data_IF_975804726020
#
_entry.id   IF_975804726020
#
_cell.length_a   1.000
_cell.length_b   1.000
_cell.length_c   1.000
_cell.angle_alpha   90.00
_cell.angle_beta   90.00
_cell.angle_gamma   90.00
#
_symmetry.space_group_name_H-M   'P 1'
#
loop_
_entity.id
_entity.type
_entity.pdbx_description
1 polymer ?
#
# COMPACT_ATOMS: atom_id res chain seq x y z
N UNK A 1 32.01 24.91 -69.53
CA UNK A 1 31.27 23.87 -69.21
C UNK A 1 30.68 24.05 -67.93
N UNK A 2 29.33 23.92 -67.35
CA UNK A 2 28.23 23.96 -68.46
C UNK A 2 27.32 24.19 -67.79
N UNK A 3 26.47 25.28 -66.99
CA UNK A 3 25.08 25.22 -66.41
C UNK A 3 23.95 24.64 -66.87
N UNK A 4 23.18 24.18 -66.29
CA UNK A 4 21.81 24.75 -66.52
C UNK A 4 20.84 25.24 -65.16
N UNK A 5 20.09 26.37 -65.28
CA UNK A 5 19.21 26.77 -65.33
C UNK A 5 18.21 25.64 -64.77
N UNK A 6 17.01 26.36 -64.32
CA UNK A 6 15.62 26.58 -65.06
C UNK A 6 15.13 27.61 -63.17
N UNK A 7 13.81 28.42 -63.74
CA UNK A 7 13.37 29.53 -64.68
C UNK A 7 12.36 30.74 -64.03
N UNK A 8 12.76 31.46 -64.33
CA UNK A 8 11.87 32.35 -64.17
C UNK A 8 10.40 32.88 -65.05
N UNK A 9 9.26 33.19 -65.15
CA UNK A 9 8.25 33.17 -65.74
C UNK A 9 6.95 34.02 -65.04
N UNK A 10 6.32 34.91 -65.92
CA UNK A 10 5.57 35.96 -65.12
C UNK A 10 4.26 36.21 -66.21
N UNK A 11 3.47 36.98 -66.48
CA UNK A 11 1.99 36.85 -65.31
C UNK A 11 0.97 36.72 -66.52
N UNK A 12 -0.16 36.76 -66.73
CA UNK A 12 -0.87 38.09 -66.25
C UNK A 12 -2.59 38.21 -65.51
N UNK A 13 -2.65 38.93 -65.26
CA UNK A 13 -4.14 40.27 -65.29
C UNK A 13 -5.36 38.96 -64.90
N UNK A 14 -6.18 40.19 -64.24
CA UNK A 14 -6.23 41.65 -63.99
C UNK A 14 -8.01 41.91 -63.81
N UNK A 15 -8.31 42.05 -62.78
CA UNK A 15 -9.51 42.95 -62.28
C UNK A 15 -9.93 43.80 -61.31
N UNK A 16 -10.37 44.41 -61.01
CA UNK A 16 -10.52 45.65 -59.95
C UNK A 16 -11.86 45.62 -59.36
N UNK A 17 -12.08 45.76 -58.26
CA UNK A 17 -12.75 46.37 -57.87
C UNK A 17 -12.45 46.87 -55.99
N UNK A 18 -12.68 48.51 -55.92
CA UNK A 18 -12.66 49.46 -54.73
C UNK A 18 -14.27 49.21 -54.09
N UNK A 19 -13.92 49.06 -52.65
CA UNK A 19 -12.90 49.60 -51.47
C UNK A 19 -13.61 49.04 -49.96
N UNK A 20 -13.26 49.87 -48.86
CA UNK A 20 -12.45 50.67 -47.99
C UNK A 20 -12.04 49.81 -46.84
N UNK A 21 -11.52 51.07 -45.86
CA UNK A 21 -11.10 51.09 -44.94
C UNK A 21 -11.54 51.60 -43.67
N UNK A 22 -11.30 51.27 -42.24
CA UNK A 22 -9.97 51.07 -41.43
C UNK A 22 -9.98 50.34 -40.46
N UNK A 23 -8.89 49.95 -40.25
CA UNK A 23 -7.99 49.25 -38.61
C UNK A 23 -9.22 48.75 -37.87
N UNK A 24 -8.51 47.55 -37.24
CA UNK A 24 -8.02 46.95 -36.04
C UNK A 24 -6.66 45.98 -35.77
N UNK A 25 -6.21 46.56 -35.35
CA UNK A 25 -4.75 45.78 -34.37
C UNK A 25 -4.67 44.36 -34.88
N UNK A 26 -2.89 43.83 -35.08
CA UNK A 26 -2.62 42.76 -35.39
C UNK A 26 -2.34 42.41 -33.48
N UNK A 27 -2.68 41.55 -33.00
CA UNK A 27 -2.18 40.28 -31.51
C UNK A 27 -2.15 39.18 -32.06
N UNK A 28 -0.79 38.65 -31.59
CA UNK A 28 0.02 37.61 -31.83
C UNK A 28 -0.71 36.47 -31.25
N UNK A 29 -1.58 35.28 -31.36
CA UNK A 29 -2.04 34.63 -29.95
C UNK A 29 -0.75 33.66 -29.60
N UNK A 30 0.35 34.11 -28.70
CA UNK A 30 1.09 32.97 -28.42
C UNK A 30 0.01 31.73 -27.71
N UNK A 31 0.87 30.60 -27.85
CA UNK A 31 -0.08 29.16 -27.51
C UNK A 31 0.21 29.19 -25.68
N UNK A 32 -1.36 28.91 -25.52
CA UNK A 32 -1.32 28.95 -23.81
C UNK A 32 -0.29 27.80 -23.15
N UNK A 33 0.00 27.87 -22.33
CA UNK A 33 0.95 26.72 -21.73
C UNK A 33 0.55 26.45 -20.44
N UNK A 34 -0.29 24.72 -21.32
CA UNK A 34 -1.26 24.58 -19.61
C UNK A 34 -0.44 23.23 -18.34
N UNK A 35 1.07 23.53 -18.45
CA UNK A 35 1.95 23.06 -17.01
C UNK A 35 1.48 23.40 -15.68
N UNK A 36 0.43 24.28 -15.34
CA UNK A 36 -0.08 24.34 -14.26
C UNK A 36 -0.97 23.56 -13.65
N UNK A 37 -1.25 22.55 -13.57
CA UNK A 37 -2.70 22.28 -12.86
C UNK A 37 -2.01 21.37 -12.40
N UNK A 38 -1.45 21.76 -10.73
CA UNK A 38 -0.32 21.48 -10.37
C UNK A 38 -1.01 21.31 -8.57
N UNK A 39 -1.27 20.06 -8.01
CA UNK A 39 -2.26 19.40 -6.89
C UNK A 39 -1.13 20.42 -5.61
N UNK A 40 -0.41 21.36 -5.36
CA UNK A 40 0.19 22.37 -4.65
C UNK A 40 -0.95 23.28 -3.95
N UNK A 41 -1.88 22.39 -2.31
CA UNK A 41 -2.23 23.46 -1.65
C UNK A 41 -1.45 24.71 -1.43
N UNK A 42 -2.20 25.54 -1.74
CA UNK A 42 -1.63 26.97 -1.18
C UNK A 42 -1.19 27.25 0.04
N UNK A 43 -0.35 27.52 0.75
CA UNK A 43 -0.20 27.78 1.87
C UNK A 43 -0.03 29.72 1.79
N UNK A 44 -0.83 30.30 2.68
CA UNK A 44 -0.89 31.45 2.64
C UNK A 44 0.01 32.83 2.70
N UNK A 45 0.50 33.50 2.26
CA UNK A 45 0.88 34.35 2.89
C UNK A 45 0.65 35.63 2.57
N UNK A 46 0.81 36.63 3.37
CA UNK A 46 -0.25 37.72 3.98
C UNK A 46 -0.03 39.69 3.60
N UNK A 47 -0.76 39.84 3.07
CA UNK A 47 -0.62 41.76 3.35
C UNK A 47 -2.40 42.23 3.50
N UNK A 48 -2.16 43.66 4.42
CA UNK A 48 -3.84 43.96 4.61
C UNK A 48 -4.27 45.35 3.51
N UNK A 49 -5.64 45.12 4.13
CA UNK A 49 -6.37 46.67 3.87
C UNK A 49 -7.71 46.33 4.15
N UNK A 50 -8.37 47.59 5.01
CA UNK A 50 -10.29 47.61 4.90
C UNK A 50 -10.83 46.60 6.26
N UNK A 51 -11.11 47.65 7.21
CA UNK A 51 -11.81 47.05 8.36
C UNK A 51 -13.54 47.36 7.85
N UNK A 52 -14.24 46.37 8.05
CA UNK A 52 -16.10 46.55 8.27
C UNK A 52 -16.48 45.65 9.14
N UNK A 53 -17.40 46.23 10.48
CA UNK A 53 -17.71 45.37 11.70
C UNK A 53 -18.50 44.70 11.69
N UNK A 54 -18.01 42.99 12.15
CA UNK A 54 -19.11 42.46 13.15
C UNK A 54 -20.32 41.85 12.80
N UNK A 55 -20.31 40.53 12.64
CA UNK A 55 -21.85 39.50 12.97
C UNK A 55 -21.27 38.30 13.60
N UNK A 56 -21.45 38.22 15.38
CA UNK A 56 -20.56 36.88 15.89
C UNK A 56 -21.93 35.86 15.72
N UNK A 57 -21.38 34.49 15.20
CA UNK A 57 -22.16 33.36 15.55
C UNK A 57 -20.92 32.31 16.14
N UNK A 58 -20.87 32.25 17.20
CA UNK A 58 -20.64 30.83 17.95
C UNK A 58 -20.79 29.59 18.03
N UNK A 59 -20.57 28.72 17.48
CA UNK A 59 -20.71 27.71 17.41
C UNK A 59 -19.47 26.70 18.16
N UNK A 60 -19.55 26.19 19.11
CA UNK A 60 -18.09 25.64 19.59
C UNK A 60 -18.68 24.52 20.10
N UNK A 61 -17.65 23.15 19.32
CA UNK A 61 -17.45 21.55 20.29
C UNK A 61 -15.85 21.21 20.08
N UNK A 62 -16.11 20.53 20.99
CA UNK A 62 -14.78 20.48 22.12
C UNK A 62 -13.74 19.39 21.28
N UNK A 63 -12.48 19.70 21.70
CA UNK A 63 -11.74 18.71 21.59
C UNK A 63 -11.06 17.83 22.73
N UNK A 64 -11.34 16.63 22.89
CA UNK A 64 -11.34 15.75 23.80
C UNK A 64 -9.78 16.01 24.21
N UNK A 65 -9.17 16.32 25.31
CA UNK A 65 -8.34 16.34 26.52
C UNK A 65 -8.42 15.47 27.51
N UNK A 66 -7.79 14.38 27.52
CA UNK A 66 -7.57 13.33 28.43
C UNK A 66 -7.35 13.72 30.11
N UNK A 67 -8.37 13.72 31.17
CA UNK A 67 -7.63 13.76 32.78
C UNK A 67 -7.77 12.27 32.88
N UNK A 68 -7.25 11.95 34.34
CA UNK A 68 -6.90 10.96 34.91
C UNK A 68 -8.14 10.52 36.11
N UNK A 69 -8.75 9.40 36.37
CA UNK A 69 -9.55 9.26 37.24
C UNK A 69 -10.37 8.12 37.83
N UNK A 70 -9.81 7.10 38.41
CA UNK A 70 -10.10 5.87 38.93
C UNK A 70 -11.55 5.32 39.17
N UNK A 71 -12.54 4.42 39.30
CA UNK A 71 -13.73 4.69 39.81
C UNK A 71 -13.38 3.47 40.89
N UNK A 72 -13.62 3.49 42.42
CA UNK A 72 -13.64 2.57 43.42
C UNK A 72 -15.57 2.04 43.03
N UNK A 73 -15.86 1.23 43.02
CA UNK A 73 -17.04 0.26 43.01
C UNK A 73 -17.80 -0.36 44.18
N UNK A 74 -18.89 -0.07 44.67
CA UNK A 74 -18.86 -0.92 45.65
C UNK A 74 -20.86 -1.85 45.55
N UNK A 75 -20.81 -2.68 44.67
CA UNK A 75 -21.71 -3.74 45.00
C UNK A 75 -23.12 -3.56 45.35
N UNK A 76 -24.57 -3.73 44.56
CA UNK A 76 -25.50 -4.85 44.78
C UNK A 76 -26.06 -5.63 44.11
N UNK A 77 -26.42 -6.82 44.80
CA UNK A 77 -26.83 -8.16 43.67
C UNK A 77 -28.38 -8.06 44.12
N UNK A 78 -29.41 -8.70 43.21
CA UNK A 78 -30.18 -10.26 43.09
C UNK A 78 -29.79 -11.16 42.47
N UNK A 79 -30.34 -12.21 43.35
CA UNK A 79 -30.02 -14.04 43.14
C UNK A 79 -31.49 -14.68 43.23
N UNK A 80 -31.42 -15.80 42.25
CA UNK A 80 -31.90 -17.43 42.35
C UNK A 80 -31.77 -18.11 40.93
N UNK A 81 -30.82 -19.52 41.71
CA UNK A 81 -31.40 -20.96 42.25
C UNK A 81 -32.33 -21.42 41.48
N UNK A 82 -32.06 -22.29 41.01
CA UNK A 82 -31.66 -23.88 41.45
C UNK A 82 -31.18 -24.78 40.15
N UNK A 83 -30.12 -25.51 40.55
CA UNK A 83 -29.64 -26.72 41.51
C UNK A 83 -29.56 -28.27 40.80
N UNK A 84 -28.13 -29.03 40.22
CA UNK A 84 -27.95 -30.15 40.30
C UNK A 84 -26.95 -30.69 39.52
N UNK A 85 -25.60 -30.98 39.84
CA UNK A 85 -24.94 -32.00 40.73
C UNK A 85 -25.45 -32.90 39.74
N UNK A 86 -23.29 -33.80 39.48
CA UNK A 86 -22.32 -34.05 39.70
C UNK A 86 -21.63 -35.03 38.63
N UNK A 87 -20.29 -35.38 38.36
CA UNK A 87 -19.18 -34.79 38.99
C UNK A 87 -17.76 -35.01 38.06
N UNK A 88 -16.77 -34.19 38.79
CA UNK A 88 -15.45 -34.53 37.89
C UNK A 88 -14.78 -34.17 37.12
N UNK A 89 -13.93 -32.68 37.45
CA UNK A 89 -12.20 -32.56 36.60
C UNK A 89 -12.11 -31.33 37.83
N UNK A 90 -10.94 -30.77 38.54
CA UNK A 90 -10.78 -30.00 38.76
C UNK A 90 -9.59 -29.35 38.06
N UNK A 91 -10.01 -27.98 37.21
CA UNK A 91 -8.89 -27.27 37.00
C UNK A 91 -8.89 -26.14 37.87
N UNK A 92 -7.64 -26.04 38.52
CA UNK A 92 -7.35 -25.15 39.12
C UNK A 92 -7.47 -23.48 38.20
N UNK A 93 -7.97 -22.65 38.80
CA UNK A 93 -7.71 -21.10 38.33
C UNK A 93 -6.25 -20.58 38.54
N UNK A 94 -5.55 -20.46 37.36
CA UNK A 94 -4.08 -19.41 37.55
C UNK A 94 -4.79 -17.78 38.00
N UNK A 95 -5.06 -18.02 38.54
CA UNK A 95 -5.60 -16.41 39.35
C UNK A 95 -4.94 -16.44 40.57
N UNK A 96 -3.92 -15.47 40.64
CA UNK A 96 -2.98 -14.61 41.14
C UNK A 96 -1.21 -14.43 41.04
N UNK A 97 -1.29 -13.55 39.85
CA UNK A 97 0.39 -12.68 39.61
C UNK A 97 -0.31 -11.76 40.46
N UNK A 98 0.66 -11.11 41.44
CA UNK A 98 0.51 -10.16 42.41
C UNK A 98 1.16 -9.33 41.56
N UNK A 99 1.11 -7.96 41.51
CA UNK A 99 1.40 -7.17 41.13
C UNK A 99 2.62 -6.87 41.38
N UNK A 100 3.80 -6.73 40.36
CA UNK A 100 5.01 -6.61 40.71
C UNK A 100 5.23 -5.05 40.77
N UNK A 101 5.21 -4.59 42.13
CA UNK A 101 5.19 -2.87 42.60
C UNK A 101 6.64 -2.64 42.44
N UNK A 102 7.86 -3.44 42.59
CA UNK A 102 9.04 -2.80 42.55
C UNK A 102 10.26 -3.73 41.78
N UNK A 103 11.62 -3.38 41.78
CA UNK A 103 12.40 -4.26 41.41
C UNK A 103 12.82 -5.26 41.95
N UNK A 104 12.70 -5.33 42.94
CA UNK A 104 13.02 -6.75 43.93
C UNK A 104 12.54 -7.35 44.13
N UNK A 105 10.73 -7.32 43.60
CA UNK A 105 9.44 -8.17 43.39
C UNK A 105 9.96 -8.73 42.25
N UNK A 106 10.85 -8.22 41.58
CA UNK A 106 10.72 -8.42 39.22
C UNK A 106 11.60 -9.47 39.94
N UNK A 107 13.07 -9.17 40.78
CA UNK A 107 13.82 -9.77 40.46
C UNK A 107 13.77 -11.42 41.42
N UNK A 108 12.94 -11.49 42.37
CA UNK A 108 12.44 -12.69 43.12
C UNK A 108 11.62 -13.25 42.27
N UNK A 109 10.62 -12.78 41.42
CA UNK A 109 9.67 -13.62 40.42
C UNK A 109 10.63 -14.48 39.76
N UNK A 110 11.42 -13.69 38.53
CA UNK A 110 12.68 -13.88 37.81
C UNK A 110 13.92 -15.38 38.71
N UNK A 111 13.87 -15.10 39.72
CA UNK A 111 14.48 -16.51 40.58
C UNK A 111 13.99 -17.67 40.72
N UNK A 112 12.68 -17.30 41.20
CA UNK A 112 11.64 -18.09 41.19
C UNK A 112 11.43 -19.17 40.36
N UNK A 113 11.01 -18.60 39.17
CA UNK A 113 10.42 -18.78 38.11
C UNK A 113 11.55 -19.98 37.55
N UNK A 114 13.48 -19.05 37.42
CA UNK A 114 14.53 -20.43 36.74
C UNK A 114 14.34 -21.49 38.10
N UNK A 115 14.35 -21.20 39.16
CA UNK A 115 14.27 -22.47 40.09
C UNK A 115 12.86 -23.56 39.58
N UNK A 116 11.57 -22.98 39.55
CA UNK A 116 10.86 -23.78 38.99
C UNK A 116 11.13 -24.45 37.60
N UNK A 117 11.46 -23.94 36.62
CA UNK A 117 11.91 -24.81 35.79
C UNK A 117 13.09 -25.54 35.70
N UNK A 118 13.99 -25.19 36.85
CA UNK A 118 15.76 -26.04 37.45
C UNK A 118 14.69 -26.95 38.24
N UNK A 119 13.92 -26.97 38.74
CA UNK A 119 12.92 -28.29 39.28
C UNK A 119 12.41 -29.13 38.53
N UNK A 120 11.62 -28.46 37.80
CA UNK A 120 10.93 -29.14 36.83
C UNK A 120 11.97 -30.33 35.57
N UNK A 121 13.00 -30.13 35.42
CA UNK A 121 14.18 -30.71 34.38
C UNK A 121 14.73 -31.59 35.34
N UNK A 122 14.62 -31.52 37.01
CA UNK A 122 15.01 -32.62 37.75
C UNK A 122 14.03 -33.86 38.25
N UNK A 123 13.00 -33.72 37.07
CA UNK A 123 12.01 -34.94 37.42
C UNK A 123 12.22 -35.83 37.15
N UNK A 124 13.09 -36.03 36.01
CA UNK A 124 13.48 -37.10 34.92
C UNK A 124 14.29 -38.40 35.78
N UNK A 125 13.79 -38.84 37.05
CA UNK A 125 14.98 -40.07 37.61
C UNK A 125 13.55 -41.00 37.32
N UNK A 126 14.09 -42.22 37.08
CA UNK A 126 13.74 -43.68 37.04
C UNK A 126 12.59 -43.97 38.36
N UNK A 127 11.39 -44.10 38.35
CA UNK A 127 11.10 -45.04 39.37
C UNK A 127 9.39 -45.27 38.18
N UNK A 128 8.88 -46.64 38.34
CA UNK A 128 7.98 -47.54 37.18
C UNK A 128 6.89 -47.74 38.14
N UNK A 129 5.88 -46.92 37.68
CA UNK A 129 4.55 -47.06 38.30
C UNK A 129 3.80 -48.50 37.24
N UNK A 130 3.29 -49.59 37.60
CA UNK A 130 2.87 -50.41 36.95
C UNK A 130 1.19 -50.12 36.65
N UNK A 131 1.00 -48.88 35.66
CA UNK A 131 -0.40 -48.69 36.04
C UNK A 131 -0.86 -48.59 33.97
N UNK A 132 -1.29 -49.29 33.63
CA UNK A 132 -2.35 -50.00 32.22
C UNK A 132 -2.72 -48.23 31.47
N UNK A 133 -2.64 -46.81 32.30
CA UNK A 133 -3.32 -45.99 31.86
C UNK A 133 -2.24 -44.42 31.22
N UNK A 134 -1.30 -44.96 31.75
CA UNK A 134 0.37 -44.10 31.79
C UNK A 134 1.01 -44.11 29.96
N UNK A 135 0.74 -45.40 29.69
CA UNK A 135 0.93 -45.40 27.94
C UNK A 135 0.21 -44.25 27.04
N UNK A 136 -0.87 -43.80 27.31
CA UNK A 136 -2.15 -42.89 26.51
C UNK A 136 -1.09 -41.69 26.49
N UNK A 137 -0.80 -41.18 27.61
CA UNK A 137 0.23 -39.56 27.85
C UNK A 137 1.65 -39.72 27.54
N UNK A 138 2.09 -40.98 27.01
CA UNK A 138 3.35 -40.63 26.64
C UNK A 138 4.06 -40.21 25.48
N UNK A 139 4.89 -39.30 25.18
CA UNK A 139 5.34 -38.80 24.02
C UNK A 139 5.92 -39.59 22.72
N UNK A 140 5.22 -39.11 21.52
CA UNK A 140 5.62 -39.92 20.20
C UNK A 140 6.78 -39.91 20.21
N UNK A 141 7.66 -39.46 20.52
CA UNK A 141 9.24 -40.15 20.16
C UNK A 141 9.52 -41.37 20.77
N UNK A 142 9.13 -41.85 21.70
CA UNK A 142 9.01 -43.21 22.50
C UNK A 142 8.28 -44.34 21.86
N UNK A 143 7.92 -44.01 20.86
CA UNK A 143 6.97 -45.00 19.99
C UNK A 143 7.59 -45.45 18.15
N UNK A 144 7.40 -46.81 18.31
CA UNK A 144 7.62 -47.55 17.45
C UNK A 144 6.52 -47.52 15.86
N UNK A 145 6.74 -47.74 14.74
CA UNK A 145 5.95 -47.01 14.04
C UNK A 145 5.10 -48.37 13.63
N UNK A 146 5.63 -49.50 14.39
CA UNK A 146 4.06 -50.76 14.35
C UNK A 146 3.29 -50.59 15.56
N UNK A 147 2.75 -50.13 16.05
CA UNK A 147 1.82 -49.91 17.06
C UNK A 147 0.79 -49.07 16.94
N UNK A 148 1.08 -47.61 15.94
CA UNK A 148 -0.34 -46.88 15.12
C UNK A 148 -1.45 -47.54 14.90
N UNK A 149 -2.66 -47.62 15.18
CA UNK A 149 -3.62 -48.05 14.35
C UNK A 149 -3.78 -46.98 13.35
N UNK A 150 -4.21 -47.91 11.87
CA UNK A 150 -4.48 -47.43 10.45
C UNK A 150 -4.75 -46.03 10.27
N UNK A 151 -5.74 -45.52 10.97
CA UNK A 151 -6.81 -44.73 11.21
C UNK A 151 -6.10 -43.57 12.07
N UNK A 152 -5.00 -43.67 12.53
CA UNK A 152 -4.96 -42.06 13.48
C UNK A 152 -3.36 -41.58 12.37
N UNK A 153 -2.73 -42.59 11.63
CA UNK A 153 -1.24 -42.34 10.92
C UNK A 153 -1.54 -40.75 10.02
N UNK A 154 -2.90 -40.48 9.92
CA UNK A 154 -3.14 -38.98 9.18
C UNK A 154 -2.73 -37.84 10.03
N UNK A 155 -3.06 -38.23 11.24
CA UNK A 155 -3.29 -37.13 12.51
C UNK A 155 -1.97 -36.60 13.23
N UNK A 156 -0.97 -37.08 13.26
CA UNK A 156 0.89 -37.22 13.48
C UNK A 156 1.05 -35.95 13.22
N UNK A 157 1.01 -34.90 14.37
CA UNK A 157 1.58 -33.84 14.46
C UNK A 157 3.19 -33.83 14.13
N UNK A 158 3.73 -33.39 13.65
CA UNK A 158 4.81 -33.34 12.75
C UNK A 158 5.93 -32.04 13.23
N UNK A 159 6.72 -32.16 14.05
CA UNK A 159 7.63 -30.84 14.54
C UNK A 159 8.48 -30.71 13.40
N UNK A 160 8.83 -29.07 13.36
CA UNK A 160 9.77 -28.69 12.10
C UNK A 160 10.85 -29.24 12.50
N UNK A 161 12.03 -29.85 11.40
CA UNK A 161 13.11 -30.85 11.45
C UNK A 161 14.14 -29.23 11.64
N UNK A 162 15.01 -29.54 12.98
CA UNK A 162 16.29 -28.69 13.20
C UNK A 162 17.31 -28.48 12.05
N UNK A 163 17.73 -27.35 11.83
CA UNK A 163 18.75 -26.68 10.64
C UNK A 163 19.28 -27.52 10.65
N UNK A 164 19.43 -28.38 9.19
CA UNK A 164 21.12 -29.02 8.70
C UNK A 164 21.47 -28.19 7.81
N UNK A 165 23.00 -28.31 7.97
CA UNK A 165 23.92 -27.44 7.15
C UNK A 165 24.14 -28.67 5.77
N UNK A 166 23.82 -28.09 4.33
CA UNK A 166 23.63 -29.04 3.23
C UNK A 166 25.26 -29.25 2.76
N UNK A 167 25.64 -30.68 2.90
CA UNK A 167 26.70 -31.38 2.36
C UNK A 167 26.68 -31.58 1.00
N UNK A 168 27.72 -31.07 0.49
CA UNK A 168 27.67 -31.24 -1.21
C UNK A 168 27.59 -32.43 -1.67
N UNK A 169 26.63 -33.36 -2.65
CA UNK A 169 26.39 -34.42 -3.24
C UNK A 169 25.45 -34.61 -4.25
N UNK A 170 25.92 -35.01 -5.31
CA UNK A 170 25.21 -35.55 -6.42
C UNK A 170 24.13 -35.50 -7.29
N UNK A 171 24.00 -35.48 -8.31
CA UNK A 171 23.14 -34.55 -9.25
C UNK A 171 21.36 -35.52 -10.03
N UNK A 172 20.45 -34.78 -10.02
CA UNK A 172 19.42 -35.23 -11.05
C UNK A 172 18.31 -35.96 -10.30
N UNK A 173 16.90 -34.57 -10.49
CA UNK A 173 15.72 -34.79 -10.59
C UNK A 173 15.18 -33.06 -10.77
N UNK A 174 13.75 -33.12 -10.95
CA UNK A 174 13.58 -32.10 -12.34
C UNK A 174 13.28 -31.21 -10.93
N UNK A 175 13.21 -29.61 -11.57
CA UNK A 175 12.55 -28.87 -10.29
C UNK A 175 11.44 -28.18 -10.53
N UNK A 176 10.55 -28.97 -9.82
CA UNK A 176 8.70 -28.54 -10.00
C UNK A 176 9.00 -27.66 -8.58
N UNK A 177 8.76 -26.67 -9.30
CA UNK A 177 7.72 -25.28 -8.52
C UNK A 177 6.98 -24.80 -7.64
N UNK A 178 7.83 -25.56 -6.23
CA UNK A 178 7.54 -26.07 -4.90
C UNK A 178 8.96 -24.68 -3.99
N UNK A 179 8.72 -23.52 -4.27
CA UNK A 179 9.82 -22.61 -3.83
C UNK A 179 9.29 -22.63 -1.87
N UNK A 180 9.93 -23.47 -1.03
CA UNK A 180 10.24 -23.82 0.44
C UNK A 180 9.49 -22.42 1.57
N UNK A 181 8.54 -22.30 1.95
CA UNK A 181 8.70 -21.13 2.69
C UNK A 181 9.59 -20.38 3.44
N UNK A 182 10.53 -20.97 3.97
CA UNK A 182 11.37 -21.16 4.91
C UNK A 182 12.74 -19.90 3.70
N UNK A 183 12.81 -20.38 2.79
CA UNK A 183 14.04 -19.80 1.90
C UNK A 183 13.28 -18.16 1.54
N UNK A 184 12.28 -17.97 1.17
CA UNK A 184 11.83 -16.64 0.74
C UNK A 184 11.63 -15.83 2.17
N UNK A 185 11.65 -16.35 3.31
CA UNK A 185 11.31 -15.85 4.76
C UNK A 185 13.08 -15.46 4.98
N UNK A 186 14.02 -16.48 4.82
CA UNK A 186 15.30 -15.91 5.19
C UNK A 186 15.63 -15.27 4.17
N UNK A 187 15.77 -14.80 2.71
CA UNK A 187 15.91 -13.92 1.78
C UNK A 187 15.37 -12.68 2.09
N UNK A 188 14.12 -13.01 2.63
CA UNK A 188 13.40 -11.37 2.77
C UNK A 188 14.00 -10.47 4.58
N UNK A 189 14.06 -11.38 4.97
CA UNK A 189 15.39 -11.06 6.60
C UNK A 189 16.77 -10.78 6.48
N UNK A 190 17.19 -11.60 5.33
CA UNK A 190 18.14 -11.12 4.55
C UNK A 190 18.37 -9.86 4.26
N UNK A 191 16.90 -9.16 3.40
CA UNK A 191 17.18 -7.70 2.48
C UNK A 191 17.13 -6.99 4.02
N UNK A 192 16.45 -7.31 4.73
CA UNK A 192 16.26 -6.00 5.66
C UNK A 192 17.17 -5.63 6.77
N UNK A 193 18.12 -6.89 6.90
CA UNK A 193 19.30 -6.76 7.77
C UNK A 193 20.23 -5.85 6.54
N UNK A 194 20.52 -6.42 5.50
CA UNK A 194 21.64 -5.96 4.61
C UNK A 194 21.06 -4.15 4.58
N UNK A 195 20.12 -3.62 4.25
CA UNK A 195 19.78 -2.87 4.29
C UNK A 195 19.50 -2.02 6.12
N UNK A 196 19.83 -2.70 7.23
CA UNK A 196 19.89 -2.52 8.44
C UNK A 196 18.96 -1.79 8.92
N UNK A 197 17.53 -2.14 8.94
CA UNK A 197 16.50 -1.82 9.45
C UNK A 197 15.92 -3.09 9.98
N UNK A 198 15.42 -2.61 11.17
CA UNK A 198 15.21 -3.77 12.41
C UNK A 198 13.36 -3.89 12.19
N UNK A 199 13.11 -5.57 12.07
CA UNK A 199 11.57 -5.51 11.51
C UNK A 199 10.54 -5.38 12.75
N UNK A 200 11.10 -5.23 13.86
CA UNK A 200 10.00 -4.40 14.96
C UNK A 200 9.19 -3.01 14.41
N UNK A 201 10.53 -2.27 13.99
CA UNK A 201 10.10 -0.85 13.33
C UNK A 201 9.60 -0.87 11.78
N UNK A 202 9.05 -1.77 11.05
CA UNK A 202 8.95 -2.03 9.84
C UNK A 202 7.50 -2.75 9.74
N UNK A 203 6.87 -3.10 10.80
CA UNK A 203 5.59 -3.31 11.36
C UNK A 203 5.11 -1.34 11.75
N UNK A 204 5.26 -0.69 12.37
CA UNK A 204 5.15 0.32 12.35
C UNK A 204 5.25 0.98 10.98
N UNK A 205 6.42 1.11 10.25
CA UNK A 205 6.51 1.40 9.07
C UNK A 205 5.50 0.86 7.79
N UNK A 206 4.87 -0.82 7.99
CA UNK A 206 3.92 -0.56 7.30
C UNK A 206 2.69 -0.45 7.61
N UNK A 207 2.22 -0.28 8.56
CA UNK A 207 0.82 0.97 9.42
C UNK A 207 1.12 2.43 8.81
N UNK A 208 2.43 3.02 8.75
CA UNK A 208 1.78 4.44 8.70
C UNK A 208 1.72 4.91 6.75
N UNK A 209 2.15 3.77 6.20
CA UNK A 209 2.49 4.08 4.50
C UNK A 209 0.78 3.61 4.34
N UNK A 210 0.22 2.54 4.87
CA UNK A 210 -1.18 1.89 4.82
C UNK A 210 -1.90 3.42 5.37
N UNK A 211 -1.99 3.81 6.31
CA UNK A 211 -2.77 5.28 6.40
C UNK A 211 -2.33 6.59 5.78
N UNK A 212 -1.16 6.32 5.30
CA UNK A 212 -0.67 7.55 4.24
C UNK A 212 -1.25 7.27 3.19
N UNK A 213 -1.22 5.94 1.98
CA UNK A 213 -1.82 5.90 1.06
C UNK A 213 -3.80 6.23 1.51
N UNK A 214 -3.76 5.30 2.46
CA UNK A 214 -5.24 5.77 2.89
C UNK A 214 -5.90 7.66 2.86
N UNK A 215 -5.24 8.18 3.23
CA UNK A 215 -5.89 9.46 3.52
C UNK A 215 -5.29 10.54 2.48
N UNK A 216 -3.85 10.18 2.08
CA UNK A 216 -3.28 11.35 1.32
C UNK A 216 -4.01 10.64 -0.23
N UNK A 217 -4.31 9.73 -0.81
CA UNK A 217 -4.54 9.01 -2.14
C UNK A 217 -5.86 9.07 -1.68
N UNK A 218 -6.43 7.43 -0.93
CA UNK A 218 -7.57 7.04 -1.90
C UNK A 218 -8.97 7.62 -1.10
N UNK A 219 -8.60 8.64 0.11
CA UNK A 219 -9.73 9.47 0.52
C UNK A 219 -9.91 10.85 -0.42
N UNK A 220 -8.59 11.27 -0.61
CA UNK A 220 -8.70 12.28 -1.40
C UNK A 220 -9.46 12.07 -2.62
N UNK A 221 -8.88 10.71 -3.06
CA UNK A 221 -9.09 10.55 -4.87
C UNK A 221 -10.69 9.79 -4.44
N UNK A 222 -11.72 9.42 -3.51
CA UNK A 222 -13.02 9.31 -3.72
C UNK A 222 -13.78 10.72 -3.47
N UNK A 223 -13.41 11.48 -2.90
CA UNK A 223 -13.81 13.16 -3.14
C UNK A 223 -13.90 13.85 -4.21
N UNK A 224 -12.63 13.45 -4.58
CA UNK A 224 -12.48 14.46 -6.32
C UNK A 224 -13.41 13.51 -7.17
N UNK A 225 -13.81 12.47 -7.25
CA UNK A 225 -14.72 11.59 -7.90
C UNK A 225 -16.10 12.17 -7.32
N UNK A 226 -16.59 12.59 -5.99
CA UNK A 226 -17.87 12.90 -5.75
C UNK A 226 -18.05 14.26 -6.23
N UNK A 227 -16.64 15.16 -6.08
CA UNK A 227 -17.03 16.71 -6.42
C UNK A 227 -16.99 16.77 -7.79
N UNK A 228 -16.46 15.94 -8.79
CA UNK A 228 -16.77 15.31 -9.79
C UNK A 228 -17.77 14.92 -10.80
N UNK A 229 -18.41 14.05 -10.15
CA UNK A 229 -19.78 13.72 -10.43
C UNK A 229 -20.31 14.86 -10.00
N UNK A 230 -20.38 15.79 -9.34
CA UNK A 230 -21.69 16.62 -8.90
C UNK A 230 -21.49 17.78 -9.71
N UNK A 231 -20.28 18.32 -9.93
CA UNK A 231 -20.01 19.21 -11.18
C UNK A 231 -20.47 18.82 -12.53
N UNK A 232 -19.94 17.53 -12.64
CA UNK A 232 -20.94 16.53 -13.93
C UNK A 232 -22.43 17.33 -14.39
N UNK A 233 -22.62 16.92 -13.14
CA UNK A 233 -23.73 16.69 -12.86
C UNK A 233 -24.67 18.50 -12.65
N UNK A 234 -24.10 19.23 -12.25
CA UNK A 234 -24.39 20.53 -12.73
C UNK A 234 -24.53 21.33 -13.68
N UNK A 235 -23.76 20.84 -14.68
CA UNK A 235 -23.28 21.41 -15.64
C UNK A 235 -24.45 20.72 -16.64
N UNK A 236 -25.40 19.68 -16.50
CA UNK A 236 -26.16 19.12 -17.33
C UNK A 236 -26.02 17.87 -17.84
N UNK A 237 -24.43 17.09 -16.90
CA UNK A 237 -24.17 16.01 -17.81
C UNK A 237 -24.33 14.26 -17.24
N UNK A 238 -25.35 14.91 -16.04
CA UNK A 238 -26.05 13.89 -15.45
C UNK A 238 -25.81 12.44 -15.93
N UNK A 239 -25.87 12.15 -16.92
CA UNK A 239 -25.90 10.45 -17.45
C UNK A 239 -24.20 10.16 -17.40
N UNK A 240 -23.45 11.71 -16.90
CA UNK A 240 -21.94 11.08 -17.01
C UNK A 240 -21.26 11.10 -15.84
N UNK A 241 -21.59 9.93 -15.35
CA UNK A 241 -21.14 9.38 -13.76
C UNK A 241 -19.58 8.75 -13.70
N UNK A 242 -18.82 9.11 -12.87
CA UNK A 242 -17.45 8.58 -12.88
C UNK A 242 -17.74 7.00 -12.00
N UNK A 243 -17.20 6.07 -12.76
CA UNK A 243 -17.79 4.85 -12.61
C UNK A 243 -18.83 4.17 -13.17
N UNK A 244 -19.99 4.84 -13.50
CA UNK A 244 -20.59 4.35 -14.59
C UNK A 244 -20.80 4.41 -16.19
N UNK A 245 -19.98 5.56 -16.37
CA UNK A 245 -19.29 5.15 -17.90
C UNK A 245 -17.93 4.66 -18.23
N UNK A 246 -18.22 4.19 -19.14
CA UNK A 246 -16.24 3.96 -19.56
C UNK A 246 -15.57 5.05 -20.05
N UNK A 247 -14.05 4.58 -19.76
CA UNK A 247 -13.17 5.13 -19.40
C UNK A 247 -12.65 6.69 -20.77
N UNK A 248 -12.95 5.85 -22.10
CA UNK A 248 -13.16 6.36 -23.32
C UNK A 248 -14.17 7.33 -23.80
N UNK A 249 -15.58 7.44 -22.89
CA UNK A 249 -16.40 8.56 -22.74
C UNK A 249 -15.79 9.72 -21.90
N UNK A 250 -15.58 9.35 -20.90
CA UNK A 250 -15.05 10.22 -19.74
C UNK A 250 -13.58 10.89 -20.59
N UNK A 251 -12.99 10.80 -20.78
CA UNK A 251 -11.92 10.87 -22.06
C UNK A 251 -12.21 12.20 -22.65
N UNK A 252 -13.53 11.98 -23.77
CA UNK A 252 -14.30 12.72 -24.51
C UNK A 252 -14.55 13.70 -24.05
N UNK A 253 -15.62 13.80 -22.93
CA UNK A 253 -16.35 14.84 -22.12
C UNK A 253 -15.10 15.69 -21.49
N UNK A 254 -13.63 15.15 -20.94
CA UNK A 254 -12.88 16.18 -20.25
C UNK A 254 -12.30 17.20 -21.62
N UNK A 255 -12.36 16.51 -22.33
CA UNK A 255 -11.47 17.27 -23.85
C UNK A 255 -13.00 18.32 -24.06
N UNK A 256 -13.77 18.33 -23.83
CA UNK A 256 -15.15 19.74 -24.02
C UNK A 256 -14.32 20.81 -23.55
N UNK A 257 -14.46 21.89 -24.09
CA UNK A 257 -13.55 22.89 -24.14
C UNK A 257 -14.43 23.85 -22.42
N UNK A 258 -15.92 23.75 -22.41
CA UNK A 258 -16.64 24.19 -21.67
C UNK A 258 -15.95 23.20 -19.98
N UNK A 259 -15.65 21.98 -19.94
CA UNK A 259 -15.97 20.72 -19.07
C UNK A 259 -14.11 21.05 -19.11
N UNK A 260 -13.40 20.97 -19.55
CA UNK A 260 -11.61 21.46 -19.21
C UNK A 260 -12.10 23.27 -18.82
N UNK A 261 -12.80 24.31 -18.63
CA UNK A 261 -12.55 25.16 -18.19
C UNK A 261 -13.31 25.30 -16.70
N UNK A 262 -14.50 24.70 -16.69
CA UNK A 262 -15.17 24.81 -15.15
C UNK A 262 -15.17 23.44 -14.23
N UNK A 263 -14.35 22.06 -15.31
CA UNK A 263 -13.89 21.01 -14.21
C UNK A 263 -12.95 20.83 -14.57
N UNK A 264 -11.51 21.29 -13.95
CA UNK A 264 -9.67 20.78 -14.61
C UNK A 264 -9.63 19.83 -13.65
N UNK A 265 -10.13 19.33 -12.81
CA UNK A 265 -9.90 18.40 -12.10
C UNK A 265 -10.22 17.23 -12.66
N UNK A 266 -11.20 16.78 -13.52
CA UNK A 266 -11.53 15.68 -14.40
C UNK A 266 -10.30 15.06 -15.36
N UNK A 267 -9.72 15.87 -15.67
CA UNK A 267 -8.60 15.63 -16.32
C UNK A 267 -7.21 15.22 -15.71
N UNK A 268 -7.29 15.63 -14.50
CA UNK A 268 -6.52 15.40 -13.38
C UNK A 268 -6.91 14.20 -12.78
N UNK A 269 -8.11 13.33 -12.76
CA UNK A 269 -8.47 12.44 -12.42
C UNK A 269 -8.54 11.22 -13.32
N UNK A 270 -8.82 11.12 -14.41
CA UNK A 270 -8.20 10.58 -15.71
C UNK A 270 -7.14 9.81 -15.16
N UNK A 271 -6.40 10.03 -15.23
CA UNK A 271 -4.75 9.03 -14.79
C UNK A 271 -5.25 7.81 -14.14
N UNK A 272 -5.75 7.86 -13.15
CA UNK A 272 -6.02 7.02 -11.78
C UNK A 272 -6.91 5.94 -11.98
N UNK A 273 -7.64 6.56 -13.30
CA UNK A 273 -8.90 5.43 -13.76
C UNK A 273 -8.54 4.88 -14.77
N UNK A 274 -7.38 4.79 -15.43
CA UNK A 274 -6.39 4.15 -16.56
C UNK A 274 -6.07 2.67 -16.12
N UNK A 275 -6.24 1.94 -15.10
CA UNK A 275 -6.04 0.53 -14.79
C UNK A 275 -6.69 -0.09 -15.56
N UNK A 276 -8.35 -0.31 -15.75
CA UNK A 276 -9.21 -1.24 -16.53
C UNK A 276 -10.53 -0.58 -16.66
N UNK A 277 -10.75 -0.96 -18.31
CA UNK A 277 -11.76 -0.63 -19.03
C UNK A 277 -13.10 -1.08 -17.78
N UNK A 278 -12.97 -1.75 -16.66
CA UNK A 278 -14.09 -1.88 -16.22
C UNK A 278 -14.31 -0.88 -14.97
N UNK A 279 -14.60 0.31 -15.27
CA UNK A 279 -14.73 1.89 -14.22
C UNK A 279 -16.14 1.34 -12.82
N UNK A 280 -16.66 0.77 -13.31
CA UNK A 280 -17.38 0.40 -11.78
C UNK A 280 -16.75 -0.35 -10.72
N UNK A 281 -15.76 -1.49 -11.35
CA UNK A 281 -14.79 -2.43 -10.25
C UNK A 281 -14.11 -1.12 -9.80
N UNK A 282 -13.14 -0.53 -10.72
CA UNK A 282 -12.24 0.14 -10.19
C UNK A 282 -12.24 1.23 -8.83
N UNK A 283 -13.74 2.30 -9.39
CA UNK A 283 -14.53 3.21 -8.95
C UNK A 283 -14.76 2.53 -7.15
N UNK A 284 -15.45 1.22 -7.26
CA UNK A 284 -15.53 0.75 -6.42
C UNK A 284 -14.75 0.21 -5.03
N UNK A 285 -14.00 -0.33 -5.95
CA UNK A 285 -12.35 -0.81 -4.99
C UNK A 285 -11.83 0.36 -4.50
N UNK A 286 -11.59 1.75 -5.33
CA UNK A 286 -10.92 2.71 -4.41
C UNK A 286 -11.61 3.20 -3.23
N UNK A 287 -13.59 3.52 -3.43
CA UNK A 287 -13.89 3.62 -2.41
C UNK A 287 -13.87 2.87 -1.16
N UNK A 288 -14.03 1.50 -0.92
CA UNK A 288 -13.52 0.41 -0.38
C UNK A 288 -12.24 0.56 -0.01
N UNK A 289 -11.27 0.42 -0.38
CA UNK A 289 -10.00 0.74 -0.04
C UNK A 289 -9.95 1.64 1.07
N UNK A 290 -10.60 3.17 0.50
CA UNK A 290 -10.76 4.56 1.41
C UNK A 290 -11.52 4.02 2.56
N UNK A 291 -12.40 3.03 3.13
CA UNK A 291 -13.32 2.74 4.23
C UNK A 291 -11.82 2.66 5.32
N UNK A 292 -12.46 2.59 6.75
CA UNK A 292 -11.54 2.37 7.87
C UNK A 292 -9.95 3.14 8.23
N UNK A 293 -9.96 4.01 6.91
CA UNK A 293 -8.72 4.44 6.92
C UNK A 293 -7.28 4.39 6.90
N UNK A 294 -7.31 2.60 6.80
CA UNK A 294 -5.85 1.36 6.96
C UNK A 294 -6.18 0.76 5.96
N UNK A 295 -6.86 0.80 5.36
CA UNK A 295 -7.04 -0.26 3.92
C UNK A 295 -7.29 -1.24 4.75
N UNK A 296 -8.28 -1.60 5.24
CA UNK A 296 -8.44 -2.75 6.07
C UNK A 296 -9.53 -3.88 5.10
N UNK A 297 -9.69 -3.26 4.16
CA UNK A 297 -10.54 -4.92 3.24
C UNK A 297 -9.34 -5.01 2.15
N UNK A 298 -7.98 -4.52 2.03
CA UNK A 298 -7.21 -4.62 1.53
C UNK A 298 -6.64 -6.24 1.10
N UNK A 299 -7.00 -6.85 -0.09
CA UNK A 299 -6.36 -8.63 -0.46
C UNK A 299 -5.44 -8.28 -1.60
N UNK A 300 -4.15 -8.89 -1.23
CA UNK A 300 -3.01 -8.83 -2.01
C UNK A 300 -3.40 -9.40 -3.47
N UNK A 301 -3.65 -10.57 -3.28
CA UNK A 301 -3.94 -11.56 -4.44
C UNK A 301 -5.24 -11.57 -4.97
N UNK A 302 -6.12 -10.91 -4.99
CA UNK A 302 -7.70 -10.80 -5.56
C UNK A 302 -8.07 -9.34 -4.67
N UNK A 303 -9.12 -9.06 -5.32
CA UNK A 303 -10.52 -7.72 -5.21
C UNK A 303 -11.30 -7.80 -4.38
N UNK A 304 -12.24 -6.74 -4.82
CA UNK A 304 -13.39 -6.92 -4.47
C UNK A 304 -14.41 -7.62 -5.74
N UNK A 305 -15.54 -8.13 -4.71
CA UNK A 305 -16.43 -8.42 -4.97
C UNK A 305 -17.49 -7.84 -5.40
N UNK A 306 -18.19 -7.78 -6.95
CA UNK A 306 -18.81 -6.41 -7.62
C UNK A 306 -20.27 -7.35 -7.31
N UNK A 307 -21.37 -6.48 -6.73
CA UNK A 307 -22.69 -7.07 -7.25
C UNK A 307 -22.91 -8.50 -6.65
N UNK A 308 -22.66 -8.71 -5.94
CA UNK A 308 -22.19 -10.08 -5.28
C UNK A 308 -21.52 -11.11 -5.72
N UNK A 309 -20.79 -10.85 -6.76
CA UNK A 309 -20.48 -11.76 -7.49
C UNK A 309 -18.54 -11.38 -7.32
N UNK A 310 -18.25 -12.62 -6.91
CA UNK A 310 -16.65 -13.18 -6.87
C UNK A 310 -16.03 -12.13 -7.91
N UNK A 311 -14.57 -12.03 -7.02
CA UNK A 311 -13.44 -11.35 -7.98
C UNK A 311 -12.98 -12.55 -9.01
N UNK A 312 -12.44 -12.23 -10.38
CA UNK A 312 -12.18 -13.23 -10.84
C UNK A 312 -10.93 -12.61 -11.40
N UNK A 313 -9.81 -13.18 -12.30
CA UNK A 313 -8.56 -13.62 -12.44
C UNK A 313 -8.46 -11.88 -13.93
N UNK A 314 -9.33 -11.81 -14.19
CA UNK A 314 -9.31 -10.59 -15.55
C UNK A 314 -9.30 -9.13 -14.77
N UNK A 315 -9.78 -9.33 -13.39
CA UNK A 315 -9.76 -7.95 -12.87
C UNK A 315 -8.58 -7.69 -11.89
N UNK A 316 -8.17 -6.70 -11.97
CA UNK A 316 -6.83 -6.04 -11.04
C UNK A 316 -7.37 -5.97 -9.61
N UNK A 317 -6.15 -6.96 -9.13
CA UNK A 317 -6.03 -6.69 -7.61
C UNK A 317 -5.81 -6.01 -6.93
N UNK A 318 -6.14 -5.56 -5.56
CA UNK A 318 -5.93 -4.85 -4.86
C UNK A 318 -4.28 -4.10 -4.77
N UNK A 319 -3.46 -5.12 -4.94
CA UNK A 319 -1.91 -4.61 -5.06
C UNK A 319 -2.23 -3.93 -6.56
N UNK A 320 -2.25 -4.34 -7.68
CA UNK A 320 -2.26 -3.30 -8.62
C UNK A 320 -3.10 -2.25 -8.75
N UNK A 321 -3.76 -2.47 -8.38
CA UNK A 321 -4.90 -0.68 -7.71
C UNK A 321 -3.90 0.14 -7.02
N UNK A 322 -3.71 -0.15 -6.14
CA UNK A 322 -2.83 0.61 -4.82
C UNK A 322 -1.57 1.12 -5.45
N UNK A 323 -0.53 0.12 -6.48
CA UNK A 323 0.72 0.44 -7.04
C UNK A 323 0.31 1.57 -8.20
N UNK A 324 -0.71 0.96 -8.66
CA UNK A 324 -1.53 1.85 -9.72
C UNK A 324 -1.34 3.65 -9.36
N UNK A 325 -2.28 3.25 -8.40
CA UNK A 325 -2.65 4.83 -7.55
C UNK A 325 -1.41 5.65 -7.07
N UNK A 326 -0.56 4.43 -6.24
CA UNK A 326 0.80 5.28 -5.77
C UNK A 326 1.57 5.84 -6.75
N UNK A 327 1.71 5.02 -8.31
CA UNK A 327 2.54 5.38 -9.38
C UNK A 327 1.79 7.29 -9.63
N UNK A 328 0.35 6.92 -10.33
CA UNK A 328 -0.08 7.94 -10.70
C UNK A 328 -0.03 9.40 -9.79
N UNK A 329 -0.14 8.91 -8.75
CA UNK A 329 0.14 10.13 -7.17
C UNK A 329 1.45 10.55 -8.06
N UNK A 330 2.59 9.76 -7.42
CA UNK A 330 3.88 10.70 -7.62
C UNK A 330 4.11 11.23 -8.75
N UNK A 331 3.66 10.51 -10.55
CA UNK A 331 3.44 11.51 -11.52
C UNK A 331 2.99 12.44 -11.95
N UNK A 332 1.98 13.08 -10.87
CA UNK A 332 1.46 14.29 -10.04
C UNK A 332 2.28 14.86 -9.63
N UNK A 333 2.87 14.46 -8.87
CA UNK A 333 4.35 15.27 -7.61
C UNK A 333 5.64 15.71 -8.43
N UNK A 334 6.01 14.69 -9.15
CA UNK A 334 7.15 15.42 -9.86
C UNK A 334 7.26 16.16 -11.06
N UNK A 335 8.01 17.09 -11.86
CA UNK A 335 8.56 17.59 -12.85
C UNK A 335 7.99 16.64 -14.15
N UNK A 336 7.71 17.13 -15.24
CA UNK A 336 7.74 16.39 -16.39
C UNK A 336 9.44 16.79 -16.81
N UNK A 337 9.62 15.61 -17.53
CA UNK A 337 10.80 15.17 -17.60
C UNK A 337 11.13 15.23 -19.40
N UNK A 338 12.41 16.20 -19.93
CA UNK A 338 12.02 16.62 -21.57
C UNK A 338 12.05 15.52 -21.79
N UNK A 339 12.04 13.92 -21.57
CA UNK A 339 13.14 12.61 -22.65
C UNK A 339 11.30 11.88 -22.19
N UNK A 340 10.27 12.61 -21.52
CA UNK A 340 9.22 11.40 -20.87
C UNK A 340 8.00 12.63 -21.29
N UNK A 341 7.53 11.94 -22.92
CA UNK A 341 6.36 12.62 -23.58
C UNK A 341 5.21 12.21 -23.25
N UNK A 342 4.98 11.25 -22.43
CA UNK A 342 4.02 10.85 -21.77
C UNK A 342 3.49 11.41 -20.36
N UNK A 343 4.11 12.18 -20.24
CA UNK A 343 3.75 12.85 -18.24
C UNK A 343 3.26 12.23 -17.69
N UNK A 344 4.58 10.90 -17.49
CA UNK A 344 4.48 10.28 -16.07
C UNK A 344 6.35 9.67 -15.64
N UNK A 345 6.68 10.96 -15.01
CA UNK A 345 7.98 11.15 -14.36
C UNK A 345 7.99 9.75 -13.20
N UNK A 346 7.46 9.57 -12.80
CA UNK A 346 7.60 8.44 -11.85
C UNK A 346 7.02 7.39 -12.68
N UNK A 347 6.31 6.80 -13.28
CA UNK A 347 6.25 5.34 -14.11
C UNK A 347 7.47 5.23 -15.14
N UNK A 348 7.88 6.28 -16.19
CA UNK A 348 8.40 5.99 -17.01
C UNK A 348 9.78 5.90 -16.32
N UNK A 349 10.60 6.01 -15.44
CA UNK A 349 11.81 6.31 -14.52
C UNK A 349 12.13 5.00 -13.40
N UNK A 350 10.84 4.73 -12.54
CA UNK A 350 10.83 4.32 -11.77
C UNK A 350 9.85 3.01 -11.09
N UNK A 351 9.45 2.72 -12.10
CA UNK A 351 8.37 1.62 -12.31
C UNK A 351 8.42 0.29 -13.50
N UNK A 352 8.25 -0.59 -13.40
CA UNK A 352 8.57 -1.56 -14.94
C UNK A 352 8.26 -2.87 -14.42
N UNK A 353 7.08 -3.35 -15.78
CA UNK A 353 6.48 -4.46 -15.47
C UNK A 353 6.82 -5.89 -16.20
N UNK A 354 6.56 -7.16 -16.39
CA UNK A 354 6.71 -8.11 -17.11
C UNK A 354 5.20 -7.76 -18.45
N UNK A 355 5.36 -8.10 -19.45
CA UNK A 355 6.60 -8.80 -20.03
C UNK A 355 8.13 -8.21 -20.19
N UNK A 356 8.07 -6.84 -20.20
CA UNK A 356 8.64 -5.79 -20.19
C UNK A 356 10.26 -6.17 -19.78
N UNK A 357 10.96 -6.12 -20.48
CA UNK A 357 12.53 -5.66 -19.63
C UNK A 357 12.62 -5.43 -18.40
N UNK A 358 13.46 -5.96 -17.53
CA UNK A 358 13.90 -4.63 -16.25
C UNK A 358 14.88 -3.77 -16.76
N UNK A 359 14.73 -2.74 -16.03
CA UNK A 359 15.69 -1.74 -16.70
C UNK A 359 16.89 -1.95 -16.38
N UNK A 360 18.20 -1.74 -16.66
CA UNK A 360 19.52 -2.62 -16.58
C UNK A 360 20.63 -1.60 -16.84
N UNK A 361 21.45 -1.90 -15.46
CA UNK A 361 22.36 -0.65 -15.27
C UNK A 361 23.00 -0.34 -14.50
N UNK A 362 23.99 0.26 -14.12
CA UNK A 362 24.88 0.58 -12.45
C UNK A 362 24.18 1.41 -12.17
N UNK A 363 23.61 2.34 -12.45
CA UNK A 363 22.51 3.70 -11.85
C UNK A 363 21.15 3.12 -12.09
N UNK A 364 20.86 1.83 -12.11
CA UNK A 364 19.01 1.92 -12.41
C UNK A 364 18.57 1.88 -10.89
N UNK A 365 17.20 2.25 -10.31
CA UNK A 365 16.97 2.60 -9.53
C UNK A 365 15.35 2.40 -9.74
N UNK A 366 14.77 1.46 -9.69
CA UNK A 366 13.30 1.14 -10.05
C UNK A 366 12.73 0.29 -9.07
N UNK A 367 11.67 -0.27 -9.10
CA UNK A 367 10.13 -0.72 -8.96
C UNK A 367 10.02 -2.00 -9.92
N UNK A 368 10.32 -2.98 -9.81
CA UNK A 368 10.01 -4.29 -11.28
C UNK A 368 9.06 -5.13 -11.16
N UNK A 369 7.98 -5.19 -11.61
CA UNK A 369 6.94 -6.15 -11.32
C UNK A 369 7.29 -7.75 -11.85
N UNK A 370 7.70 -8.28 -11.15
CA UNK A 370 8.16 -9.69 -11.72
C UNK A 370 7.14 -10.85 -11.99
N UNK A 371 6.20 -10.43 -11.70
CA UNK A 371 5.03 -11.53 -11.77
C UNK A 371 3.53 -10.77 -11.78
N UNK A 372 2.63 -10.78 -12.65
CA UNK A 372 1.34 -10.17 -12.40
C UNK A 372 0.29 -10.86 -11.62
N UNK A 373 -0.07 -12.17 -11.42
CA UNK A 373 -0.84 -13.12 -11.07
C UNK A 373 -0.30 -14.25 -10.30
N UNK A 374 -0.20 -14.69 -9.05
CA UNK A 374 -0.53 -13.35 -7.66
C UNK A 374 1.00 -12.71 -8.31
N UNK A 375 0.25 -10.86 -7.84
CA UNK A 375 1.17 -9.78 -7.87
C UNK A 375 2.43 -10.28 -7.31
N UNK A 376 3.93 -9.84 -7.62
CA UNK A 376 4.93 -10.12 -7.19
C UNK A 376 5.68 -8.57 -7.29
N UNK A 377 6.07 -8.22 -6.92
CA UNK A 377 7.19 -6.81 -6.67
C UNK A 377 8.48 -6.59 -6.03
N UNK A 378 9.81 -6.12 -6.97
CA UNK A 378 10.80 -6.35 -6.29
C UNK A 378 11.65 -5.13 -7.03
N UNK A 379 12.54 -4.74 -6.14
CA UNK A 379 13.20 -3.44 -6.08
C UNK A 379 14.62 -3.71 -7.02
N UNK A 380 14.85 -2.80 -7.94
CA UNK A 380 16.07 -3.31 -9.01
C UNK A 380 17.13 -2.26 -8.23
N UNK A 381 18.37 -2.22 -7.36
CA UNK A 381 19.48 -1.24 -7.29
C UNK A 381 20.63 -1.68 -7.94
N UNK A 382 20.72 -0.37 -8.83
CA UNK A 382 21.95 -1.23 -9.83
C UNK A 382 22.10 -2.56 -10.47
N UNK A 383 22.79 -3.18 -10.30
CA UNK A 383 23.25 -4.65 -10.58
C UNK A 383 22.49 -5.30 -9.66
N UNK A 384 22.07 -5.34 -8.33
CA UNK A 384 21.36 -5.69 -7.45
C UNK A 384 19.90 -6.26 -7.61
N UNK A 385 19.39 -7.18 -7.18
CA UNK A 385 18.15 -7.13 -7.02
C UNK A 385 17.59 -7.40 -6.00
N UNK A 386 16.62 -6.35 -4.97
CA UNK A 386 16.34 -6.79 -3.61
C UNK A 386 15.09 -7.25 -3.56
N UNK A 387 14.73 -8.56 -3.31
CA UNK A 387 13.44 -9.00 -3.19
C UNK A 387 13.00 -9.29 -1.49
N UNK A 388 11.56 -8.88 -1.70
CA UNK A 388 11.32 -9.02 -0.47
C UNK A 388 10.29 -10.25 -0.24
N UNK A 389 9.87 -10.57 0.90
CA UNK A 389 8.87 -12.22 0.70
C UNK A 389 7.55 -11.58 -0.16
N UNK A 390 7.18 -12.32 -0.72
CA UNK A 390 5.71 -12.92 -1.61
C UNK A 390 4.91 -12.91 -0.27
N UNK A 391 3.83 -12.57 -0.88
CA UNK A 391 2.25 -12.72 -0.29
C UNK A 391 2.00 -11.26 0.30
N UNK A 392 1.13 -11.35 1.54
CA UNK A 392 0.08 -10.02 1.32
C UNK A 392 0.98 -8.74 2.04
N UNK A 393 2.25 -8.99 2.50
CA UNK A 393 3.04 -7.41 2.72
C UNK A 393 4.02 -7.60 1.49
N UNK A 394 4.39 -8.01 0.61
CA UNK A 394 4.93 -7.51 -0.40
C UNK A 394 5.16 -6.16 -1.56
N UNK A 395 3.68 -6.20 -1.84
CA UNK A 395 3.80 -4.28 -2.19
C UNK A 395 4.32 -3.25 -1.22
N UNK A 396 3.59 -3.56 -0.02
CA UNK A 396 4.13 -2.23 1.10
C UNK A 396 5.11 -2.58 1.39
N UNK A 397 6.10 -3.93 1.52
CA UNK A 397 8.01 -3.73 1.61
C UNK A 397 8.30 -3.40 0.83
N UNK A 398 8.22 -3.65 -0.03
CA UNK A 398 8.86 -2.91 -1.87
C UNK A 398 8.57 -1.49 -2.00
N UNK A 399 7.75 -0.98 -1.44
CA UNK A 399 7.52 0.62 -1.12
C UNK A 399 8.30 1.19 -0.14
N UNK A 400 8.04 0.44 1.01
CA UNK A 400 9.13 0.96 2.18
C UNK A 400 10.25 0.84 1.56
N UNK A 401 10.79 0.01 1.29
CA UNK A 401 12.46 -0.40 0.77
C UNK A 401 12.98 1.00 -0.07
N UNK A 402 12.23 0.91 -1.30
CA UNK A 402 11.90 2.25 -2.21
C UNK A 402 12.21 3.35 -1.64
N UNK A 403 11.31 3.26 -0.64
CA UNK A 403 11.44 4.90 0.31
C UNK A 403 12.57 4.94 1.21
N UNK A 404 12.74 4.27 1.71
CA UNK A 404 14.41 3.76 2.63
C UNK A 404 15.70 4.04 2.04
N UNK A 405 15.65 3.55 0.59
CA UNK A 405 16.72 4.27 -0.08
C UNK A 405 16.82 5.34 -0.71
N UNK A 406 15.58 6.24 -1.36
CA UNK A 406 15.23 7.31 -1.79
C UNK A 406 15.75 8.20 -0.49
N UNK A 407 15.67 7.72 1.03
CA UNK A 407 15.92 8.55 1.82
C UNK A 407 17.23 8.32 2.16
N UNK A 408 18.03 7.32 2.57
CA UNK A 408 19.53 6.90 2.69
C UNK A 408 20.73 6.62 1.14
N UNK A 409 20.36 6.91 0.40
CA UNK A 409 21.04 7.55 -0.39
C UNK A 409 20.93 8.42 -1.84
N UNK A 410 19.76 8.96 -1.75
CA UNK A 410 19.07 10.37 -2.11
C UNK A 410 19.20 11.75 -1.78
N UNK A 411 19.15 11.42 0.01
CA UNK A 411 18.97 12.17 0.61
C UNK A 411 17.08 12.53 0.80
N UNK A 412 16.97 11.46 0.56
CA UNK A 412 15.16 11.70 0.49
C UNK A 412 15.12 12.70 -0.71
N UNK A 413 15.47 12.89 -1.55
CA UNK A 413 15.41 13.36 -3.16
C UNK A 413 14.65 12.25 -4.00
N UNK A 414 13.54 12.31 -5.02
CA UNK A 414 12.92 11.98 -5.80
C UNK A 414 13.22 13.20 -7.32
N UNK A 415 14.48 12.60 -7.96
CA UNK A 415 14.54 13.46 -8.87
C UNK A 415 14.98 15.37 -8.11
N UNK A 416 13.97 15.68 -9.04
CA UNK A 416 13.92 17.26 -8.24
C UNK A 416 13.02 17.41 -6.90
N UNK A 417 12.37 16.62 -6.59
CA UNK A 417 11.51 16.46 -5.36
C UNK A 417 11.74 15.93 -3.91
N UNK A 418 11.77 16.92 -3.58
CA UNK A 418 12.17 16.49 -1.73
C UNK A 418 10.82 15.57 -1.20
N UNK A 419 11.29 14.31 -1.08
CA UNK A 419 9.62 13.53 -0.46
C UNK A 419 9.56 13.49 1.07
N UNK A 420 10.34 14.18 1.80
CA UNK A 420 10.19 14.68 3.28
C UNK A 420 9.42 15.94 3.54
N UNK A 421 9.14 16.60 4.77
CA UNK A 421 8.27 17.17 5.02
C UNK A 421 8.44 18.60 4.06
N UNK A 422 9.49 18.91 3.66
CA UNK A 422 9.69 20.20 2.61
C UNK A 422 8.82 20.22 1.80
N UNK A 423 8.35 18.83 1.16
CA UNK A 423 7.99 18.76 -0.45
C UNK A 423 6.64 17.75 0.17
N UNK A 424 6.30 16.37 -0.51
CA UNK A 424 5.39 15.20 -0.53
C UNK A 424 4.83 14.94 0.65
N UNK A 425 5.41 14.90 1.21
CA UNK A 425 5.24 14.47 3.07
C UNK A 425 5.48 13.22 2.85
N UNK A 426 6.05 12.17 2.99
CA UNK A 426 6.18 10.56 2.50
C UNK A 426 7.25 10.02 3.32
N UNK A 427 8.54 10.87 3.57
CA UNK A 427 8.88 9.82 4.23
C UNK A 427 8.95 9.88 5.84
N UNK A 428 7.38 10.61 6.32
CA UNK A 428 7.57 10.55 8.13
C UNK A 428 6.75 8.82 8.12
N UNK A 429 6.82 8.63 7.13
CA UNK A 429 6.23 7.40 7.07
C UNK A 429 7.44 5.93 7.68
N UNK A 430 8.66 6.63 7.21
CA UNK A 430 9.74 5.59 7.92
C UNK A 430 10.82 6.31 8.96
N UNK A 431 10.07 7.52 9.46
CA UNK A 431 10.49 8.41 10.46
C UNK A 431 10.15 7.32 11.69
N UNK A 432 10.69 7.62 12.94
CA UNK A 432 10.64 6.75 14.39
C UNK A 432 11.35 8.20 15.41
#
# INVERSE_FOLDING_TARGET
>A
MMYPHFKITSPPADMSRSSTLPHSDILSSTPINLSASSWRSSSFMSSPSDSMMSANYTMSSPSWVYHQGSPVATLSIPRNRSQQTSPGSQLSAISSVDFIENERSLTQYLQDYENFERTAAVGQSVEQPSNLLSSFWSHPATRTASEVPPTLRRCSYQLAPPTTVPTVGSPGSQADETGSPSSSLYQSQDVWRRVRVNPNVLTQWNANLRMWISKTILFRLVKEIEAVDEALQRHGLADIRVGSVGLERLKKTAQILQVSQNIPTLISLIPFLELTSNQEYLVTRIKELAKGGCMSEFRWNSGGSLHNKDWEEHLPTDSAVVMHLFATYLDSQLPPLPQNPDGRPFTSSYFAKTPDKPPQGKNTFAIYQVQMNPPHYVLLDGEDTLEVAKGRNNLFHTLLLFLHLVNTKEHGMLGRVNLGPSGVNLLWVIET
#
